data_IF_915536146031
#
_entry.id   IF_915536146031
#
_cell.length_a   1.000
_cell.length_b   1.000
_cell.length_c   1.000
_cell.angle_alpha   90.00
_cell.angle_beta   90.00
_cell.angle_gamma   90.00
#
_symmetry.space_group_name_H-M   'P 1'
#
loop_
_entity.id
_entity.type
_entity.pdbx_description
1 polymer ?
#
# COMPACT_ATOMS: atom_id res chain seq x y z
N UNK A 1 4.01 17.97 9.07
CA UNK A 1 4.60 16.73 8.69
C UNK A 1 5.91 16.32 9.32
N UNK A 2 5.58 15.31 10.29
CA UNK A 2 6.88 14.60 10.96
C UNK A 2 7.47 12.97 9.78
N UNK A 3 8.67 13.44 9.35
CA UNK A 3 9.28 12.46 8.37
C UNK A 3 10.37 12.27 8.95
N UNK A 4 11.26 11.02 8.53
CA UNK A 4 12.92 10.73 8.70
C UNK A 4 13.34 9.94 7.10
N UNK A 5 14.32 10.33 7.00
CA UNK A 5 14.80 9.66 5.90
C UNK A 5 15.72 8.36 6.46
N UNK A 6 15.46 6.93 5.90
CA UNK A 6 15.80 6.16 7.00
C UNK A 6 17.15 5.54 5.87
N UNK A 7 17.11 5.92 4.82
CA UNK A 7 18.23 5.61 3.57
C UNK A 7 18.54 6.70 2.59
N UNK A 8 19.13 6.35 1.12
CA UNK A 8 19.24 7.18 0.04
C UNK A 8 17.95 6.91 -0.18
N UNK A 9 16.95 7.96 -0.24
CA UNK A 9 15.76 8.38 -1.14
C UNK A 9 14.64 7.19 -0.48
N UNK A 10 14.40 6.67 0.52
CA UNK A 10 13.82 6.45 1.46
C UNK A 10 13.29 6.99 2.81
N UNK A 11 12.09 7.47 2.32
CA UNK A 11 11.61 8.56 3.64
C UNK A 11 9.89 7.93 3.77
N UNK A 12 10.59 7.78 5.44
CA UNK A 12 8.81 7.60 5.91
C UNK A 12 8.38 8.94 6.57
N UNK A 13 6.98 8.98 6.47
CA UNK A 13 6.01 9.61 6.84
C UNK A 13 5.55 8.86 7.98
N UNK A 14 5.33 9.79 9.13
CA UNK A 14 4.86 9.21 10.08
C UNK A 14 3.34 10.07 10.96
N UNK A 15 2.01 9.52 10.79
CA UNK A 15 1.11 10.20 11.68
C UNK A 15 0.31 11.18 10.85
N UNK A 16 0.29 10.54 9.53
CA UNK A 16 -0.35 11.53 8.62
C UNK A 16 -2.00 11.37 8.53
N UNK A 17 -2.17 10.28 8.69
CA UNK A 17 -3.76 9.57 8.97
C UNK A 17 -4.21 8.86 10.18
N UNK A 18 -5.36 8.91 11.11
CA UNK A 18 -5.99 7.57 11.49
C UNK A 18 -6.82 6.60 10.77
N UNK A 19 -6.57 5.55 11.50
CA UNK A 19 -6.90 3.96 10.51
C UNK A 19 -8.22 3.84 10.86
N UNK A 20 -8.35 3.69 11.77
CA UNK A 20 -8.94 2.90 13.26
C UNK A 20 -10.32 2.27 12.01
N UNK A 21 -11.59 3.22 11.89
CA UNK A 21 -12.68 2.65 11.45
C UNK A 21 -12.28 2.57 9.75
N UNK A 22 -11.60 2.81 9.09
CA UNK A 22 -11.32 2.37 7.56
C UNK A 22 -11.52 0.75 7.34
N UNK A 23 -10.42 0.64 8.59
CA UNK A 23 -10.38 -0.80 8.14
C UNK A 23 -11.88 -1.86 8.35
N UNK A 24 -12.67 -1.40 9.07
CA UNK A 24 -13.39 -1.99 9.54
C UNK A 24 -14.98 -1.75 8.70
N UNK A 25 -14.67 -0.46 7.79
CA UNK A 25 -15.49 -0.34 6.44
C UNK A 25 -15.67 -1.21 5.43
N UNK A 26 -14.04 -1.05 5.35
CA UNK A 26 -13.55 -1.89 4.40
C UNK A 26 -13.74 -3.70 4.55
N UNK A 27 -13.79 -4.16 5.36
CA UNK A 27 -14.10 -5.51 6.23
C UNK A 27 -15.06 -5.95 6.07
N UNK A 28 -16.10 -4.91 6.09
CA UNK A 28 -17.90 -4.93 5.81
C UNK A 28 -18.13 -4.63 4.30
N UNK A 29 -17.30 -4.09 3.78
CA UNK A 29 -18.06 -4.03 2.17
C UNK A 29 -17.28 -5.19 1.71
N UNK A 30 -16.38 -5.42 1.50
CA UNK A 30 -15.75 -6.71 1.15
C UNK A 30 -15.98 -8.29 1.70
N UNK A 31 -16.88 -8.49 2.83
CA UNK A 31 -18.17 -9.62 2.93
C UNK A 31 -18.92 -9.50 1.86
N UNK A 32 -19.36 -8.10 1.70
CA UNK A 32 -20.83 -8.17 1.11
C UNK A 32 -21.01 -9.61 -0.49
N UNK A 33 -21.54 -10.12 -1.25
CA UNK A 33 -21.89 -11.29 -2.37
C UNK A 33 -21.77 -9.84 -3.36
N UNK A 34 -22.61 -8.46 -3.36
CA UNK A 34 -22.81 -7.84 -4.04
C UNK A 34 -22.21 -6.51 -4.24
N UNK A 35 -20.97 -6.57 -3.13
CA UNK A 35 -19.93 -5.78 -2.78
C UNK A 35 -19.27 -4.69 -4.14
N UNK A 36 -19.25 -3.64 -3.78
CA UNK A 36 -18.31 -3.24 -5.31
C UNK A 36 -16.71 -2.98 -4.65
N UNK A 37 -16.64 -3.74 -3.61
CA UNK A 37 -14.84 -4.22 -3.27
C UNK A 37 -15.04 -5.42 -2.84
N UNK A 38 -14.15 -6.02 -3.36
CA UNK A 38 -13.97 -7.50 -2.92
C UNK A 38 -12.17 -7.71 -2.80
N UNK A 39 -12.14 -8.69 -1.72
CA UNK A 39 -10.69 -9.52 -1.68
C UNK A 39 -10.83 -10.44 -3.00
N UNK A 40 -9.30 -10.31 -3.69
CA UNK A 40 -8.96 -11.36 -4.49
C UNK A 40 -7.66 -11.68 -3.84
N UNK A 41 -7.15 -12.90 -4.57
CA UNK A 41 -6.00 -13.87 -4.29
C UNK A 41 -4.60 -12.68 -5.23
N UNK A 42 -4.16 -12.11 -4.62
CA UNK A 42 -2.77 -11.18 -5.50
C UNK A 42 -2.19 -11.84 -6.30
N UNK A 43 -1.62 -11.34 -7.54
CA UNK A 43 -0.69 -11.93 -8.35
C UNK A 43 0.87 -11.54 -8.83
N UNK A 44 1.66 -11.96 -9.12
CA UNK A 44 2.68 -11.23 -9.92
C UNK A 44 2.95 -11.24 -11.44
N UNK A 45 3.33 -10.62 -11.86
CA UNK A 45 3.62 -10.29 -13.49
C UNK A 45 2.85 -9.42 -14.01
N UNK A 46 3.20 -9.31 -15.35
CA UNK A 46 2.16 -8.21 -16.11
C UNK A 46 1.06 -8.57 -16.84
N UNK A 47 0.01 -7.69 -16.73
CA UNK A 47 -0.71 -7.66 -17.02
C UNK A 47 -1.42 -8.93 -18.36
N UNK A 48 -0.46 -9.21 -19.08
CA UNK A 48 -0.78 -10.54 -19.95
C UNK A 48 -0.50 -11.71 -19.59
N UNK A 49 0.56 -12.09 -18.17
CA UNK A 49 1.26 -13.25 -17.47
C UNK A 49 1.07 -13.38 -15.77
N UNK A 50 -0.14 -12.96 -15.52
CA UNK A 50 -0.55 -12.43 -14.11
C UNK A 50 -0.73 -13.95 -13.70
N UNK A 51 0.27 -14.51 -12.60
CA UNK A 51 0.28 -15.82 -12.04
C UNK A 51 -0.18 -15.66 -10.52
N UNK A 52 -0.75 -16.56 -9.40
CA UNK A 52 -0.88 -16.93 -8.33
C UNK A 52 0.62 -17.87 -8.00
N UNK A 53 0.94 -17.27 -7.36
CA UNK A 53 2.72 -18.12 -6.88
C UNK A 53 2.84 -17.99 -5.34
N UNK A 54 3.53 -18.57 -4.35
CA UNK A 54 4.03 -18.55 -3.10
C UNK A 54 5.28 -17.19 -2.94
N UNK A 55 5.29 -16.55 -4.24
CA UNK A 55 5.83 -15.27 -4.09
C UNK A 55 5.27 -14.62 -3.39
N UNK A 56 3.84 -14.39 -3.43
CA UNK A 56 2.95 -13.73 -3.05
C UNK A 56 1.97 -13.94 -2.27
N UNK A 57 1.90 -13.51 -0.96
CA UNK A 57 0.32 -14.89 -0.35
C UNK A 57 -0.72 -13.63 0.29
N UNK A 58 -0.55 -12.36 0.48
CA UNK A 58 -1.46 -11.36 0.50
C UNK A 58 -2.73 -11.64 -0.33
N UNK A 59 -3.78 -11.05 0.10
CA UNK A 59 -5.09 -10.67 -0.80
C UNK A 59 -5.11 -9.17 -0.97
N UNK A 60 -5.36 -8.62 -1.96
CA UNK A 60 -5.75 -7.17 -2.78
C UNK A 60 -7.04 -7.00 -2.93
N UNK A 61 -7.08 -5.64 -2.89
CA UNK A 61 -8.75 -4.79 -2.76
C UNK A 61 -8.23 -3.68 -3.65
N UNK A 62 -8.80 -3.14 -4.67
CA UNK A 62 -8.58 -2.11 -5.37
C UNK A 62 -9.79 -1.12 -5.07
N UNK A 63 -9.07 -0.05 -4.55
CA UNK A 63 -9.88 1.21 -4.07
C UNK A 63 -10.28 2.26 -5.60
N UNK A 64 -9.57 1.75 -7.04
CA UNK A 64 -10.12 2.67 -7.65
C UNK A 64 -11.61 2.86 -7.90
N UNK A 65 -12.99 2.18 -7.47
CA UNK A 65 -13.99 1.99 -7.73
C UNK A 65 -14.48 3.68 -6.68
N UNK A 66 -13.91 3.95 -5.55
CA UNK A 66 -13.95 5.32 -4.36
C UNK A 66 -13.20 6.20 -5.44
N UNK A 67 -12.46 6.21 -6.43
CA UNK A 67 -11.86 7.07 -6.80
C UNK A 67 -12.54 8.25 -8.32
N UNK A 68 -12.96 6.78 -9.06
CA UNK A 68 -13.00 7.38 -10.16
C UNK A 68 -14.82 7.20 -10.28
N UNK A 69 -15.56 6.26 -9.35
CA UNK A 69 -17.15 6.42 -9.67
C UNK A 69 -17.59 7.45 -9.02
N UNK A 70 -18.55 8.54 -9.31
CA UNK A 70 -19.39 9.86 -8.92
C UNK A 70 -20.82 8.98 -8.30
N UNK A 71 -20.80 8.16 -8.50
CA UNK A 71 -22.35 7.59 -8.45
C UNK A 71 -21.94 6.94 -6.99
N UNK A 72 -20.88 6.25 -7.33
CA UNK A 72 -20.66 5.24 -6.08
C UNK A 72 -20.14 5.78 -5.18
N UNK A 73 -19.89 6.74 -4.80
CA UNK A 73 -19.34 7.30 -3.66
C UNK A 73 -21.08 8.30 -3.12
N UNK A 74 -21.99 8.31 -3.45
CA UNK A 74 -23.43 8.72 -3.05
C UNK A 74 -24.34 7.50 -2.70
N UNK A 75 -23.85 6.28 -2.97
CA UNK A 75 -24.80 5.66 -2.62
C UNK A 75 -24.39 5.43 -0.49
N UNK A 76 -24.90 5.42 -0.37
CA UNK A 76 -25.16 5.74 1.40
C UNK A 76 -24.42 4.60 2.39
N UNK A 77 -24.26 3.51 1.19
CA UNK A 77 -23.42 2.45 2.07
C UNK A 77 -22.23 2.42 1.82
N UNK A 78 -21.48 2.78 1.10
CA UNK A 78 -20.09 3.05 0.30
C UNK A 78 -19.82 3.99 0.71
N UNK A 79 -20.18 5.59 1.18
CA UNK A 79 -19.96 6.63 1.29
C UNK A 79 -19.07 6.78 2.61
N UNK A 80 -19.59 6.15 3.87
CA UNK A 80 -18.50 6.37 4.63
C UNK A 80 -16.94 5.91 4.46
N UNK A 81 -16.78 4.76 3.95
CA UNK A 81 -15.92 4.19 3.08
C UNK A 81 -15.06 5.43 2.38
N UNK A 82 -15.70 5.80 1.60
CA UNK A 82 -15.38 6.68 0.16
C UNK A 82 -14.91 7.97 0.57
N UNK A 83 -15.68 8.79 1.90
CA UNK A 83 -15.01 9.53 2.49
C UNK A 83 -14.18 9.33 3.64
N UNK A 84 -13.17 8.48 4.39
CA UNK A 84 -12.55 7.79 5.44
C UNK A 84 -11.23 7.57 4.12
N UNK A 85 -11.58 7.21 2.91
CA UNK A 85 -10.32 7.35 1.80
C UNK A 85 -10.06 8.26 1.73
N UNK A 86 -11.06 9.23 1.13
CA UNK A 86 -10.32 10.74 0.83
C UNK A 86 -10.00 10.99 1.51
N UNK A 87 -9.95 11.28 2.66
CA UNK A 87 -9.30 11.79 3.93
C UNK A 87 -8.32 11.78 4.36
N UNK A 88 -7.97 10.15 4.03
CA UNK A 88 -6.37 9.49 4.09
C UNK A 88 -5.63 10.40 2.69
N UNK A 89 -6.27 10.12 1.62
CA UNK A 89 -5.86 10.50 0.22
C UNK A 89 -5.31 11.98 0.35
N UNK A 90 -5.97 12.59 0.80
CA UNK A 90 -5.61 13.96 1.07
C UNK A 90 -3.91 14.05 1.60
N UNK A 91 -4.17 13.54 2.97
CA UNK A 91 -3.10 13.26 3.55
C UNK A 91 -1.51 13.21 3.11
N UNK A 92 -2.01 12.22 1.69
CA UNK A 92 -0.80 11.24 1.38
C UNK A 92 -0.44 12.53 0.04
N UNK A 93 -1.25 13.46 -0.40
CA UNK A 93 -0.83 14.47 -1.38
C UNK A 93 0.44 15.37 -0.73
N UNK A 94 0.16 15.41 0.48
CA UNK A 94 1.47 16.67 1.05
C UNK A 94 2.52 15.84 1.20
N UNK A 95 2.69 14.82 1.50
CA UNK A 95 3.85 14.01 1.54
C UNK A 95 4.42 13.62 0.15
N UNK A 96 3.47 13.20 -0.59
CA UNK A 96 4.12 13.09 -2.07
C UNK A 96 4.57 14.24 -2.58
N UNK A 97 3.65 15.55 -2.70
CA UNK A 97 4.21 16.88 -2.90
C UNK A 97 6.28 17.24 -2.36
N UNK A 98 6.20 16.88 -1.10
CA UNK A 98 7.19 17.12 -0.45
C UNK A 98 8.47 16.17 -0.97
N UNK A 99 7.97 15.18 -1.37
CA UNK A 99 9.45 13.54 -1.74
C UNK A 99 9.41 14.51 -3.35
N UNK A 100 8.24 14.78 -4.00
CA UNK A 100 8.97 14.63 -5.24
C UNK A 100 9.54 16.52 -5.68
N UNK A 101 9.38 17.02 -5.05
CA UNK A 101 9.88 18.25 -4.63
C UNK A 101 11.92 18.35 -4.23
N UNK A 102 11.73 17.75 -3.03
CA UNK A 102 12.87 17.23 -2.23
C UNK A 102 13.72 16.58 -3.61
N UNK A 103 13.24 15.38 -4.25
CA UNK A 103 14.18 14.74 -5.34
C UNK A 103 13.89 15.55 -7.20
N UNK A 104 13.20 16.47 -6.93
CA UNK A 104 13.23 16.98 -8.29
C UNK A 104 12.33 16.27 -9.02
N UNK A 105 11.14 15.53 -8.94
CA UNK A 105 10.75 14.31 -10.06
C UNK A 105 9.60 14.87 -10.78
N UNK A 106 9.75 14.34 -11.48
CA UNK A 106 8.84 14.52 -12.78
C UNK A 106 7.84 13.37 -12.74
N UNK A 107 6.78 13.43 -12.33
CA UNK A 107 5.43 11.94 -12.18
C UNK A 107 4.04 12.88 -12.54
N UNK A 108 3.92 12.07 -13.58
CA UNK A 108 2.46 12.27 -13.91
C UNK A 108 1.03 11.70 -13.55
N UNK A 109 1.01 10.48 -13.18
CA UNK A 109 -0.17 9.75 -12.27
C UNK A 109 0.15 8.62 -11.40
N UNK A 110 -0.72 8.82 -10.17
CA UNK A 110 -0.36 7.33 -9.76
C UNK A 110 -1.57 5.87 -10.52
N UNK A 111 -0.97 4.88 -10.29
CA UNK A 111 -1.89 3.58 -10.84
C UNK A 111 -2.72 3.57 -10.02
N UNK A 112 -3.73 4.01 -8.96
CA UNK A 112 -4.55 3.60 -8.03
C UNK A 112 -3.99 2.95 -7.23
N UNK A 113 -4.68 2.88 -6.41
CA UNK A 113 -4.62 2.27 -4.99
C UNK A 113 -5.02 1.15 -4.60
N UNK A 114 -4.08 -0.04 -3.84
CA UNK A 114 -4.63 -1.23 -3.55
C UNK A 114 -4.59 -1.30 -2.20
N UNK A 115 -5.21 -1.49 -1.36
CA UNK A 115 -5.15 -2.42 -0.04
C UNK A 115 -4.72 -3.71 -0.10
N UNK A 116 -3.48 -4.00 0.96
CA UNK A 116 -2.96 -6.01 1.32
C UNK A 116 -3.43 -6.14 2.23
N UNK A 117 -3.76 -6.99 2.24
CA UNK A 117 -4.55 -7.78 3.84
C UNK A 117 -2.90 -9.25 3.38
N UNK A 118 -2.30 -9.18 4.79
CA UNK A 118 -1.50 -10.23 4.85
C UNK A 118 -1.78 -10.71 6.57
N UNK A 119 -2.41 -12.62 6.00
CA UNK A 119 -2.75 -13.46 7.04
C UNK A 119 -1.19 -14.01 7.83
N UNK A 120 -1.83 -14.24 8.76
CA UNK A 120 -0.79 -15.49 9.27
C UNK A 120 0.65 -16.29 8.24
N UNK A 121 1.74 -15.79 8.44
CA UNK A 121 2.96 -16.30 7.25
C UNK A 121 2.73 -15.80 6.19
N UNK A 122 1.75 -14.69 5.51
CA UNK A 122 1.53 -14.47 4.40
C UNK A 122 3.30 -13.22 4.49
N UNK A 123 3.72 -13.19 3.38
CA UNK A 123 4.62 -12.31 2.67
C UNK A 123 4.93 -12.00 1.50
N UNK A 124 5.43 -10.71 1.02
CA UNK A 124 5.85 -10.68 -0.43
C UNK A 124 7.24 -10.90 -0.53
N UNK A 125 7.72 -12.07 -1.02
CA UNK A 125 9.05 -12.21 -1.74
C UNK A 125 10.06 -11.00 -2.29
N UNK A 126 11.29 -11.06 -2.12
CA UNK A 126 12.41 -10.16 -2.81
C UNK A 126 11.96 -9.47 -4.63
N UNK A 127 11.60 -8.18 -5.14
CA UNK A 127 11.39 -8.05 -5.91
C UNK A 127 11.78 -5.57 -6.07
N UNK A 128 11.87 -5.87 -7.58
CA UNK A 128 11.56 -4.58 -7.56
C UNK A 128 10.17 -3.94 -7.82
N UNK A 129 9.46 -2.77 -7.87
CA UNK A 129 8.57 -2.65 -8.64
C UNK A 129 8.30 -1.89 -9.78
N UNK A 130 9.41 -1.60 -10.19
CA UNK A 130 9.77 -1.14 -12.00
C UNK A 130 10.03 -2.43 -12.96
N UNK A 131 9.08 -2.23 -14.10
CA UNK A 131 9.80 -3.20 -14.75
C UNK A 131 9.49 -2.54 -16.29
N UNK A 132 9.72 -3.16 -17.23
CA UNK A 132 9.44 -2.56 -18.69
C UNK A 132 7.98 -1.81 -19.15
N UNK A 133 7.01 -2.95 -18.91
CA UNK A 133 5.82 -2.64 -19.04
C UNK A 133 5.46 -1.84 -17.91
N UNK A 134 5.70 -1.61 -16.90
CA UNK A 134 5.64 -0.53 -16.00
C UNK A 134 6.89 0.43 -15.77
N UNK A 135 6.77 1.75 -16.03
CA UNK A 135 7.61 2.52 -16.02
C UNK A 135 7.28 3.24 -14.82
N UNK A 136 7.51 2.82 -13.25
CA UNK A 136 7.37 3.18 -12.49
C UNK A 136 8.46 3.80 -11.90
N UNK A 137 8.62 5.01 -11.71
CA UNK A 137 9.80 5.93 -10.76
C UNK A 137 9.37 5.82 -9.70
N UNK A 138 8.43 5.92 -8.67
CA UNK A 138 7.92 5.50 -7.33
C UNK A 138 7.31 4.62 -7.05
N UNK A 139 7.75 4.41 -5.63
CA UNK A 139 6.80 3.44 -4.95
C UNK A 139 5.95 3.82 -3.48
N UNK A 140 5.02 3.60 -3.44
CA UNK A 140 4.61 4.32 -1.93
C UNK A 140 3.64 2.87 -1.53
N UNK A 141 4.40 2.78 0.00
CA UNK A 141 3.71 1.93 0.74
C UNK A 141 3.22 2.59 2.12
N UNK A 142 1.84 2.14 2.14
CA UNK A 142 1.29 2.87 3.40
C UNK A 142 0.97 1.76 4.60
N UNK A 143 0.42 2.03 5.94
CA UNK A 143 0.33 1.06 6.93
C UNK A 143 -0.85 0.97 7.62
N UNK A 144 -1.71 0.58 7.34
CA UNK A 144 -3.34 0.94 7.73
C UNK A 144 -3.19 0.50 9.69
N UNK A 145 -2.31 -0.59 9.76
CA UNK A 145 -2.68 -1.31 11.58
C UNK A 145 -0.80 -1.16 11.85
N UNK A 146 -0.91 -1.49 12.88
CA UNK A 146 0.75 -2.41 13.88
C UNK A 146 0.27 -3.21 14.53
N UNK A 147 0.99 -3.52 15.94
CA UNK A 147 0.67 -4.50 16.40
C UNK A 147 0.92 -6.19 16.68
N UNK A 148 1.10 -6.57 15.41
CA UNK A 148 1.18 -7.74 14.69
C UNK A 148 3.03 -8.10 14.85
N UNK A 149 3.31 -9.38 14.65
CA UNK A 149 4.82 -9.96 14.84
C UNK A 149 5.05 -10.04 13.01
N UNK A 150 6.23 -9.89 13.04
CA UNK A 150 6.83 -9.68 11.52
C UNK A 150 6.35 -8.57 10.88
N UNK A 151 6.20 -8.62 9.40
CA UNK A 151 5.92 -8.15 8.26
C UNK A 151 6.63 -6.30 8.25
N UNK A 152 7.64 -6.70 8.48
CA UNK A 152 8.40 -5.53 7.82
C UNK A 152 8.80 -5.05 6.47
N UNK A 153 8.96 -4.21 6.17
CA UNK A 153 9.46 -3.91 4.97
C UNK A 153 11.04 -3.72 4.53
N UNK A 154 11.52 -4.48 4.06
CA UNK A 154 13.18 -4.68 4.08
C UNK A 154 13.94 -4.35 2.69
N UNK A 155 15.10 -3.34 2.70
CA UNK A 155 15.34 -3.17 1.48
C UNK A 155 16.96 -3.72 2.22
N UNK A 156 17.26 -4.81 1.35
CA UNK A 156 18.64 -5.45 1.95
C UNK A 156 19.93 -4.72 1.87
N UNK A 157 19.72 -4.11 0.44
CA UNK A 157 21.10 -3.25 -0.35
C UNK A 157 21.25 -2.17 0.39
N UNK A 158 20.97 -1.81 1.94
CA UNK A 158 20.54 -0.32 1.86
C UNK A 158 20.65 -0.65 3.90
N UNK A 159 20.60 -1.78 4.21
CA UNK A 159 20.10 -2.30 5.94
C UNK A 159 18.94 -1.73 6.31
N UNK A 160 18.04 -1.10 5.37
CA UNK A 160 17.19 -0.69 6.05
C UNK A 160 15.89 -1.85 6.02
N UNK A 161 15.35 -1.69 7.65
CA UNK A 161 13.97 -2.47 7.64
C UNK A 161 12.95 -1.38 8.47
N UNK A 162 11.77 -1.08 7.76
CA UNK A 162 10.82 -0.45 8.17
C UNK A 162 10.18 -1.19 9.16
N UNK A 163 9.85 -0.53 10.09
CA UNK A 163 8.50 -1.39 11.03
C UNK A 163 7.13 -0.44 10.72
N UNK A 164 6.20 -1.80 10.41
CA UNK A 164 4.52 -0.63 10.28
C UNK A 164 4.81 -0.37 11.39
N UNK A 165 4.16 1.17 10.93
CA UNK A 165 3.41 1.85 11.81
C UNK A 165 2.33 2.80 11.25
N UNK A 166 0.80 2.46 12.08
CA UNK A 166 -0.60 2.95 11.70
C UNK A 166 0.21 4.36 11.30
N UNK A 167 -0.95 4.59 10.15
CA UNK A 167 -1.07 5.88 9.60
C UNK A 167 0.09 6.23 9.18
N UNK A 168 1.39 5.39 9.05
CA UNK A 168 2.20 5.86 8.25
C UNK A 168 2.47 5.36 6.76
N UNK A 169 3.29 6.21 6.07
CA UNK A 169 3.74 5.76 4.32
C UNK A 169 5.53 5.91 4.37
N UNK A 170 5.67 5.09 3.54
CA UNK A 170 7.20 4.68 2.60
C UNK A 170 7.21 5.04 1.16
N UNK A 171 7.89 6.20 1.07
CA UNK A 171 8.12 6.77 -0.20
C UNK A 171 9.75 6.58 -0.44
N UNK A 172 9.86 5.23 -2.04
CA UNK A 172 11.23 5.36 -2.52
C UNK A 172 11.20 4.94 -3.97
N UNK A 173 12.20 5.09 -4.28
CA UNK A 173 12.30 4.62 -5.68
C UNK A 173 11.85 3.14 -6.11
N UNK A 174 11.26 3.09 -7.27
CA UNK A 174 10.63 1.87 -7.75
C UNK A 174 12.02 1.08 -8.69
N UNK A 175 12.95 1.52 -8.68
CA UNK A 175 13.80 0.51 -9.77
C UNK A 175 14.83 -0.08 -8.93
N UNK A 176 15.64 -0.93 -9.62
CA UNK A 176 16.98 -1.23 -9.07
C UNK A 176 18.06 0.12 -8.69
N UNK A 177 18.54 0.10 -7.31
CA UNK A 177 18.87 -0.65 -6.41
C UNK A 177 17.95 -0.95 -4.81
N UNK A 178 16.69 -0.24 -5.61
CA UNK A 178 15.40 -0.82 -4.42
C UNK A 178 14.92 -1.88 -4.20
N UNK A 179 15.59 -3.18 -4.40
CA UNK A 179 14.80 -4.44 -4.18
C UNK A 179 14.90 -4.40 -2.53
N UNK A 180 13.27 -4.85 -2.12
CA UNK A 180 12.67 -5.08 -0.90
C UNK A 180 11.77 -5.93 -1.22
N UNK A 181 11.42 -6.45 -0.06
CA UNK A 181 10.18 -7.33 0.56
C UNK A 181 9.89 -7.32 1.86
N UNK A 182 8.38 -7.52 1.66
CA UNK A 182 7.74 -7.90 3.28
C UNK A 182 8.00 -9.52 3.89
N UNK A 183 8.62 -9.14 4.83
CA UNK A 183 8.55 -10.29 6.05
C UNK A 183 7.35 -10.95 5.86
N UNK A 184 7.34 -12.22 6.53
CA UNK A 184 6.37 -12.71 7.39
C UNK A 184 5.19 -12.44 8.27
N UNK A 185 4.29 -12.10 8.34
CA UNK A 185 3.53 -11.82 8.99
C UNK A 185 3.13 -12.55 10.02
N UNK A 186 2.41 -12.19 11.21
CA UNK A 186 1.76 -13.19 12.81
C UNK A 186 2.52 -14.78 12.50
N UNK A 187 3.90 -15.02 12.53
CA UNK A 187 4.48 -15.98 13.07
C UNK A 187 4.35 -16.63 14.36
N UNK A 188 4.06 -15.67 15.53
CA UNK A 188 3.80 -15.88 16.56
C UNK A 188 2.19 -15.94 17.31
N UNK A 189 1.76 -15.24 16.18
CA UNK A 189 0.09 -14.71 16.60
C UNK A 189 -0.73 -14.78 15.38
N UNK A 190 -2.16 -14.93 15.14
CA UNK A 190 -3.27 -14.74 14.26
C UNK A 190 -3.40 -13.25 13.99
N UNK A 191 -2.52 -11.94 14.41
CA UNK A 191 -2.98 -10.78 13.54
C UNK A 191 -2.73 -10.35 12.10
N UNK A 192 -3.18 -10.02 11.56
CA UNK A 192 -3.80 -9.44 10.21
C UNK A 192 -3.10 -7.82 9.97
N UNK A 193 -1.82 -7.89 9.13
CA UNK A 193 -1.72 -6.98 8.66
C UNK A 193 -2.14 -6.19 7.41
N UNK A 194 -2.47 -5.19 7.55
CA UNK A 194 -3.81 -4.17 6.76
C UNK A 194 -2.06 -3.23 5.89
N UNK A 195 -1.99 -3.00 5.03
CA UNK A 195 -1.41 -2.12 4.01
C UNK A 195 -2.13 -1.75 2.87
N UNK A 196 -1.44 -0.50 2.57
CA UNK A 196 -2.04 0.30 0.77
C UNK A 196 -0.65 0.26 0.08
N UNK A 197 -0.75 0.20 -1.29
CA UNK A 197 0.04 -0.07 -2.25
C UNK A 197 -0.21 1.43 -2.98
N UNK A 198 0.30 2.02 -3.74
CA UNK A 198 0.57 2.66 -5.16
C UNK A 198 1.78 2.90 -5.52
N UNK A 199 2.09 3.36 -7.19
CA UNK A 199 3.22 3.09 -7.74
C UNK A 199 2.99 4.34 -8.47
N UNK A 200 3.61 5.44 -8.92
CA UNK A 200 3.55 6.65 -10.04
C UNK A 200 4.49 6.50 -11.20
N UNK A 201 4.25 7.21 -12.33
CA UNK A 201 4.93 6.88 -13.69
C UNK A 201 5.04 8.23 -14.26
#
# INVERSE_FOLDING_TARGET
>A
MKHVELGPCIIQYENLFSTGEFIELLESECKQDWGYLNWYQTTIGSNAKQTVTNHRSSLGCELAPLQVDKDLINVDRIKPLAEKWMLIRSKLEDAIWHYRNTYSLSMERDEGFRVLKYGRGAEYKGHVDHAPENARILSLVGFLNEGFSGGELVFPLFDVTVKPKAGSIVLFPSNFPYYHYANPVGVTDDTIKYSFVTWFQ
#
